data_IF_492427842199
#
_entry.id   IF_492427842199
#
_cell.length_a   1.000
_cell.length_b   1.000
_cell.length_c   1.000
_cell.angle_alpha   90.00
_cell.angle_beta   90.00
_cell.angle_gamma   90.00
#
_symmetry.space_group_name_H-M   'P 1'
#
loop_
_entity.id
_entity.type
_entity.pdbx_description
1 polymer ?
#
# COMPACT_ATOMS: atom_id res chain seq x y z
N UNK A 1 28.40 10.51 18.64
CA UNK A 1 27.44 10.66 17.91
C UNK A 1 26.17 10.72 18.40
N UNK A 2 25.57 11.46 18.90
CA UNK A 2 24.17 11.25 19.37
C UNK A 2 22.92 11.05 17.73
N UNK A 3 22.59 10.00 17.60
CA UNK A 3 21.46 10.29 16.45
C UNK A 3 20.02 11.06 16.74
N UNK A 4 19.87 12.43 16.43
CA UNK A 4 18.73 13.05 16.88
C UNK A 4 17.41 12.23 15.62
N UNK A 5 16.83 11.55 15.99
CA UNK A 5 15.62 10.96 15.12
C UNK A 5 14.85 12.04 14.89
N UNK A 6 14.69 12.52 13.71
CA UNK A 6 14.20 13.57 12.86
C UNK A 6 12.29 13.33 13.27
N UNK A 7 11.20 14.33 14.04
CA UNK A 7 10.40 13.91 13.46
C UNK A 7 9.17 13.49 12.33
N UNK A 8 9.32 12.78 12.80
CA UNK A 8 8.46 12.30 11.75
C UNK A 8 6.79 13.17 11.56
N UNK A 9 6.96 13.39 10.18
CA UNK A 9 6.04 15.03 9.60
C UNK A 9 4.87 14.19 9.77
N UNK A 10 3.79 14.32 10.90
CA UNK A 10 2.81 13.63 11.27
C UNK A 10 1.46 13.84 10.22
N UNK A 11 1.60 15.13 9.21
CA UNK A 11 0.52 15.23 8.56
C UNK A 11 0.62 14.11 7.36
N UNK A 12 -0.62 14.00 7.06
CA UNK A 12 -1.33 12.87 6.03
C UNK A 12 -0.87 13.55 4.23
N UNK A 13 -0.03 12.49 4.10
CA UNK A 13 0.49 13.27 2.87
C UNK A 13 -0.59 13.09 1.83
N UNK A 14 -1.88 13.86 1.49
CA UNK A 14 -2.33 13.84 0.32
C UNK A 14 -1.83 13.77 -1.09
N UNK A 15 -2.14 12.93 -1.93
CA UNK A 15 -1.79 12.95 -3.48
C UNK A 15 -2.63 13.14 -4.21
N UNK A 16 -2.51 14.55 -5.20
CA UNK A 16 -3.63 14.10 -6.69
C UNK A 16 -2.67 13.29 -7.26
N UNK A 17 -3.42 12.76 -8.30
CA UNK A 17 -3.47 11.48 -9.02
C UNK A 17 -4.44 11.46 -10.41
N UNK A 18 -4.25 11.57 -11.53
CA UNK A 18 -4.84 11.37 -12.89
C UNK A 18 -5.61 10.26 -12.95
N UNK A 19 -6.87 9.61 -13.22
CA UNK A 19 -7.28 8.13 -13.54
C UNK A 19 -6.26 7.86 -14.95
N UNK A 20 -5.84 6.58 -15.06
CA UNK A 20 -5.29 6.20 -16.50
C UNK A 20 -6.48 5.34 -16.97
N UNK A 21 -6.16 5.44 -18.17
CA UNK A 21 -7.56 4.13 -18.97
C UNK A 21 -6.61 2.71 -19.12
N UNK A 22 -6.92 1.83 -18.94
CA UNK A 22 -6.29 0.62 -19.60
C UNK A 22 -7.57 0.12 -20.34
N UNK A 23 -7.18 -0.64 -21.85
CA UNK A 23 -7.58 -1.58 -23.11
C UNK A 23 -7.46 -2.82 -22.82
N UNK A 24 -8.64 -3.43 -22.88
CA UNK A 24 -8.24 -5.21 -22.55
C UNK A 24 -8.21 -5.61 -24.70
N UNK A 25 -7.67 -5.98 -25.02
CA UNK A 25 -7.96 -6.49 -26.43
C UNK A 25 -8.54 -7.89 -26.67
N UNK A 26 -9.49 -7.58 -26.39
CA UNK A 26 -10.73 -9.09 -26.57
C UNK A 26 -10.66 -9.59 -28.19
N UNK A 27 -9.92 -10.44 -28.00
CA UNK A 27 -9.99 -10.90 -29.40
C UNK A 27 -11.36 -11.20 -30.45
N UNK A 28 -11.11 -10.64 -31.42
CA UNK A 28 -12.41 -9.87 -32.02
C UNK A 28 -13.61 -9.27 -31.44
N UNK A 29 -12.83 -8.39 -30.67
CA UNK A 29 -14.35 -6.94 -30.27
C UNK A 29 -13.41 -6.07 -30.23
N UNK A 30 -14.13 -4.86 -30.21
CA UNK A 30 -13.79 -3.49 -29.61
C UNK A 30 -12.85 -3.01 -28.66
N UNK A 31 -12.26 -2.52 -28.49
CA UNK A 31 -11.26 -2.31 -27.12
C UNK A 31 -12.34 -1.38 -26.16
N UNK A 32 -12.45 -2.31 -25.26
CA UNK A 32 -13.35 -1.36 -24.05
C UNK A 32 -12.18 -0.73 -23.08
N UNK A 33 -12.10 0.76 -22.80
CA UNK A 33 -11.31 1.14 -22.24
C UNK A 33 -12.17 0.99 -20.41
N UNK A 34 -10.99 0.70 -19.45
CA UNK A 34 -11.74 0.86 -18.50
C UNK A 34 -10.64 1.75 -17.17
N UNK A 35 -11.52 2.48 -16.18
CA UNK A 35 -10.04 3.46 -15.45
C UNK A 35 -9.35 2.41 -14.52
N UNK A 36 -8.41 3.21 -14.25
CA UNK A 36 -7.36 2.23 -13.63
C UNK A 36 -6.70 3.27 -12.84
N UNK A 37 -6.39 2.96 -11.29
CA UNK A 37 -5.53 3.32 -10.82
C UNK A 37 -4.23 3.12 -10.35
N UNK A 38 -3.13 3.61 -10.58
CA UNK A 38 -1.68 3.21 -10.50
C UNK A 38 -1.18 4.23 -9.55
N UNK A 39 -1.15 3.10 -8.43
CA UNK A 39 -0.50 3.85 -7.03
C UNK A 39 1.20 3.57 -6.63
N UNK A 40 1.97 4.50 -7.00
CA UNK A 40 4.09 3.53 -7.00
C UNK A 40 4.55 4.71 -6.43
N UNK A 41 5.70 4.37 -5.89
CA UNK A 41 6.93 5.38 -5.95
C UNK A 41 7.25 4.85 -4.25
N UNK A 42 7.83 5.78 -3.64
CA UNK A 42 8.79 5.64 -2.44
C UNK A 42 8.21 5.80 -1.08
N UNK A 43 7.24 7.21 -1.25
CA UNK A 43 6.29 7.18 -0.34
C UNK A 43 4.98 6.24 0.12
N UNK A 44 4.98 4.89 -1.09
CA UNK A 44 3.56 3.99 -0.75
C UNK A 44 4.53 3.07 -0.25
N UNK A 45 5.72 3.29 -0.11
CA UNK A 45 6.45 1.79 0.37
C UNK A 45 7.27 2.64 1.69
N UNK A 46 7.36 3.67 2.12
CA UNK A 46 7.39 4.82 3.58
C UNK A 46 6.26 4.26 4.21
N UNK A 47 4.91 4.39 3.61
CA UNK A 47 3.77 4.42 3.79
C UNK A 47 3.14 2.59 4.54
N UNK A 48 4.69 2.18 4.40
CA UNK A 48 4.45 0.50 4.52
C UNK A 48 3.83 -0.78 3.97
N UNK A 49 3.36 -0.61 2.59
CA UNK A 49 3.52 -1.03 1.73
C UNK A 49 4.93 -1.58 0.69
N UNK A 50 4.69 -3.28 0.70
CA UNK A 50 6.04 -3.92 0.06
C UNK A 50 5.29 -4.86 -0.99
N UNK A 51 6.07 -5.03 -2.07
CA UNK A 51 5.98 -5.90 -3.08
C UNK A 51 5.62 -7.11 -2.67
N UNK A 52 4.59 -7.78 -2.82
CA UNK A 52 4.10 -9.03 -2.32
C UNK A 52 3.46 -9.22 -1.16
N UNK A 53 3.14 -8.18 -1.04
CA UNK A 53 1.64 -7.71 0.11
C UNK A 53 0.35 -8.05 -0.62
N UNK A 54 -0.48 -8.54 0.00
CA UNK A 54 -1.83 -9.03 -0.31
C UNK A 54 -3.02 -7.38 0.61
N UNK A 55 -3.97 -6.57 -0.07
CA UNK A 55 -3.72 -5.53 -0.17
C UNK A 55 -5.91 -5.69 0.30
N UNK A 56 -6.35 -5.23 0.86
CA UNK A 56 -7.81 -5.01 0.80
C UNK A 56 -8.21 -3.79 -0.14
N UNK A 57 -9.10 -3.86 -1.01
CA UNK A 57 -9.55 -2.68 -1.45
C UNK A 57 -11.15 -2.62 -1.17
N UNK A 58 -11.78 -2.02 -0.56
CA UNK A 58 -13.09 -1.91 0.15
C UNK A 58 -13.68 -0.31 -0.96
N UNK A 59 -15.14 -0.83 -1.33
CA UNK A 59 -15.50 0.54 -2.60
C UNK A 59 -16.49 0.64 -1.70
N UNK A 60 -16.83 1.95 -1.16
CA UNK A 60 -18.17 2.48 -0.37
C UNK A 60 -18.73 3.88 -0.88
N UNK A 61 -19.54 3.51 -1.14
CA UNK A 61 -20.26 4.88 -1.26
C UNK A 61 -19.40 6.30 -2.44
N UNK A 62 -18.68 5.50 -3.17
CA UNK A 62 -17.79 6.47 -4.49
C UNK A 62 -16.28 6.23 -3.90
N UNK A 63 -16.01 6.10 -2.57
CA UNK A 63 -15.00 6.24 -1.48
C UNK A 63 -14.04 4.93 -1.94
N UNK A 64 -12.86 4.80 -2.32
CA UNK A 64 -12.24 3.44 -2.34
C UNK A 64 -11.01 3.23 -0.84
N UNK A 65 -11.04 2.75 0.29
CA UNK A 65 -9.78 2.69 0.81
C UNK A 65 -8.92 1.57 0.98
N UNK A 66 -7.91 1.74 0.77
CA UNK A 66 -6.89 0.43 0.37
C UNK A 66 -5.98 0.35 1.74
N UNK A 67 -6.16 -1.01 2.26
CA UNK A 67 -5.01 -1.38 3.30
C UNK A 67 -4.27 -2.78 3.21
N UNK A 68 -3.58 -2.98 3.51
CA UNK A 68 -3.18 -4.19 4.03
C UNK A 68 -3.89 -5.13 4.57
N UNK A 69 -4.18 -6.26 4.08
CA UNK A 69 -4.66 -7.26 4.49
C UNK A 69 -4.47 -8.11 5.74
N UNK A 70 -5.65 -8.24 6.70
CA UNK A 70 -5.47 -8.20 8.23
C UNK A 70 -4.45 -10.07 8.48
N UNK A 71 -4.75 -10.60 7.47
CA UNK A 71 -4.05 -12.20 7.51
C UNK A 71 -2.60 -12.28 7.61
N UNK A 72 -2.02 -10.95 6.53
CA UNK A 72 -0.53 -10.52 6.61
C UNK A 72 0.06 -9.80 7.85
N UNK A 73 -0.93 -8.98 8.10
CA UNK A 73 -0.60 -8.29 9.35
C UNK A 73 -0.39 -8.54 11.19
N UNK A 74 -0.87 -9.39 11.02
CA UNK A 74 -0.94 -10.45 12.11
C UNK A 74 0.85 -11.62 12.12
N UNK A 75 1.00 -12.01 10.86
CA UNK A 75 2.23 -12.74 10.66
C UNK A 75 3.75 -11.70 10.82
N UNK A 76 3.22 -11.07 10.22
CA UNK A 76 4.34 -9.55 10.37
C UNK A 76 4.82 -9.02 11.95
N UNK A 77 3.56 -9.10 12.52
CA UNK A 77 3.82 -8.56 14.07
C UNK A 77 4.10 -9.93 14.98
N UNK A 78 3.60 -11.09 14.42
CA UNK A 78 4.44 -12.33 15.25
C UNK A 78 6.01 -12.50 15.16
N UNK A 79 6.35 -12.66 13.55
CA UNK A 79 7.73 -12.40 13.50
C UNK A 79 8.37 -10.96 14.32
N UNK A 80 8.00 -10.19 14.37
CA UNK A 80 8.48 -8.74 15.57
C UNK A 80 8.59 -9.32 16.32
N UNK A 81 7.36 -9.65 17.17
CA UNK A 81 7.03 -10.38 18.47
C UNK A 81 8.47 -11.21 19.26
N UNK A 82 9.12 -12.14 17.73
CA UNK A 82 9.92 -13.35 18.09
C UNK A 82 11.34 -12.84 17.75
N UNK A 83 11.50 -11.70 17.09
CA UNK A 83 12.61 -11.01 17.38
C UNK A 83 13.05 -9.79 18.61
N UNK A 84 12.50 -9.16 18.90
CA UNK A 84 12.33 -9.05 19.61
C UNK A 84 12.03 -9.33 21.00
N UNK A 85 12.30 -10.80 21.69
CA UNK A 85 12.23 -11.67 22.93
C UNK A 85 13.35 -12.44 22.68
N UNK A 86 14.29 -12.53 21.61
CA UNK A 86 15.50 -13.23 21.20
C UNK A 86 16.51 -11.94 21.53
N UNK A 87 16.29 -10.70 21.32
CA UNK A 87 17.43 -9.61 21.36
C UNK A 87 17.64 -9.11 22.66
N UNK A 88 16.65 -10.06 24.27
CA UNK A 88 16.97 -9.56 25.41
C UNK A 88 17.71 -10.79 26.00
N UNK A 89 19.03 -10.63 25.44
CA UNK A 89 20.09 -11.47 26.07
C UNK A 89 21.49 -10.76 26.56
#
# INVERSE_FOLDING_TARGET
MQTIATPRNTKPATRRITICSKSYNRFGSRNTPYPVLRLGGKWLQDSGFKIGHVVDIICEKGRLTNAIAKEQKYEALQERFQREKIEIV
#
